data_IF_296794458302
#
_entry.id   IF_296794458302
#
_cell.length_a   1.000
_cell.length_b   1.000
_cell.length_c   1.000
_cell.angle_alpha   90.00
_cell.angle_beta   90.00
_cell.angle_gamma   90.00
#
_symmetry.space_group_name_H-M   'P 1'
#
loop_
_entity.id
_entity.type
_entity.pdbx_description
1 polymer ?
#
# COMPACT_ATOMS: atom_id res chain seq x y z
N UNK A 1 22.37 -21.67 19.01
CA UNK A 1 22.63 -20.06 19.07
C UNK A 1 21.51 -19.54 20.53
N UNK A 2 21.67 -19.65 21.52
CA UNK A 2 20.58 -19.94 22.98
C UNK A 2 20.31 -18.60 22.77
N UNK A 3 19.12 -17.99 22.51
CA UNK A 3 18.52 -16.89 23.24
C UNK A 3 18.13 -17.21 24.59
N UNK A 4 19.13 -16.18 25.66
CA UNK A 4 18.65 -16.26 27.06
C UNK A 4 17.53 -15.19 26.73
N UNK A 5 16.32 -15.90 27.51
CA UNK A 5 15.17 -14.97 27.68
C UNK A 5 15.35 -13.91 29.02
N UNK A 6 16.07 -13.05 28.98
CA UNK A 6 16.25 -12.24 30.35
C UNK A 6 14.69 -11.65 30.42
N UNK A 7 14.23 -12.11 31.54
CA UNK A 7 13.15 -11.71 32.59
C UNK A 7 13.90 -10.67 33.20
N UNK A 8 13.96 -9.36 32.82
CA UNK A 8 14.29 -8.57 33.04
C UNK A 8 12.62 -8.26 34.13
N UNK A 9 13.14 -8.09 35.44
CA UNK A 9 11.89 -7.41 36.16
C UNK A 9 11.41 -6.18 36.04
N UNK A 10 10.95 -6.12 35.06
CA UNK A 10 9.69 -4.57 35.02
C UNK A 10 8.76 -4.72 36.42
N UNK A 11 9.31 -3.66 37.34
CA UNK A 11 8.53 -3.50 38.19
C UNK A 11 7.77 -2.56 37.96
N UNK A 12 6.60 -2.73 38.05
CA UNK A 12 5.49 -2.18 37.42
C UNK A 12 5.00 -0.51 37.74
N UNK A 13 6.07 0.27 36.92
CA UNK A 13 6.17 1.28 36.50
C UNK A 13 4.87 1.72 35.65
N UNK A 14 4.02 2.11 36.24
CA UNK A 14 2.34 2.82 35.65
C UNK A 14 3.00 3.64 34.20
N UNK A 15 2.96 3.34 33.24
CA UNK A 15 3.14 3.40 32.18
C UNK A 15 2.09 4.88 31.89
N UNK A 16 2.56 5.93 31.77
CA UNK A 16 1.73 7.36 32.20
C UNK A 16 1.04 7.63 30.83
N UNK A 17 -0.44 7.28 30.80
CA UNK A 17 -1.12 8.01 29.84
C UNK A 17 -0.70 8.85 28.50
N UNK A 18 0.50 9.44 28.80
CA UNK A 18 0.93 10.61 27.60
C UNK A 18 1.88 9.77 27.06
N UNK A 19 2.45 8.75 27.61
CA UNK A 19 3.28 7.88 26.91
C UNK A 19 2.85 7.15 25.81
N UNK A 20 1.77 6.67 26.09
CA UNK A 20 0.76 6.10 25.86
C UNK A 20 0.21 6.58 24.21
N UNK A 21 -0.32 8.07 24.34
CA UNK A 21 -0.40 8.30 23.18
C UNK A 21 0.67 8.93 22.27
N UNK A 22 1.77 9.15 22.84
CA UNK A 22 2.76 9.41 22.00
C UNK A 22 3.54 8.17 21.44
N UNK A 23 3.03 6.84 21.81
CA UNK A 23 3.80 5.66 20.89
C UNK A 23 2.68 5.85 19.97
N UNK A 24 1.45 6.06 20.04
CA UNK A 24 0.32 5.36 19.03
C UNK A 24 -0.06 6.25 17.99
N UNK A 25 0.30 8.01 18.17
CA UNK A 25 1.08 9.02 17.39
C UNK A 25 2.21 8.71 16.34
N UNK A 26 3.45 8.81 16.83
CA UNK A 26 4.70 7.79 16.34
C UNK A 26 4.60 6.54 15.78
N UNK A 27 3.73 5.70 15.92
CA UNK A 27 3.02 4.91 14.91
C UNK A 27 2.45 4.85 13.90
N UNK A 28 1.48 5.92 14.07
CA UNK A 28 0.91 6.54 13.07
C UNK A 28 1.07 7.18 12.01
N UNK A 29 2.51 7.82 12.14
CA UNK A 29 3.35 8.92 11.28
C UNK A 29 4.19 7.82 10.77
N UNK A 30 4.38 6.84 11.18
CA UNK A 30 5.19 5.69 10.50
C UNK A 30 4.01 4.63 9.50
N UNK A 31 2.69 4.54 9.58
CA UNK A 31 2.06 3.82 8.66
C UNK A 31 1.53 5.46 7.88
N UNK A 32 1.44 6.26 7.78
CA UNK A 32 1.19 7.69 6.99
C UNK A 32 2.45 7.41 5.89
N UNK A 33 3.98 7.52 6.42
CA UNK A 33 4.48 7.65 6.08
C UNK A 33 5.05 6.01 5.14
N UNK A 34 4.77 5.74 5.04
CA UNK A 34 4.62 3.90 4.12
C UNK A 34 3.30 4.03 3.50
N UNK A 35 2.39 4.75 3.83
CA UNK A 35 1.30 4.95 2.66
C UNK A 35 1.68 6.04 2.01
N UNK A 36 2.66 7.07 2.08
CA UNK A 36 3.33 8.44 0.79
C UNK A 36 4.10 7.23 0.24
N UNK A 37 5.02 6.15 0.59
CA UNK A 37 5.81 5.54 0.03
C UNK A 37 5.68 4.99 -1.14
N UNK A 38 4.40 3.46 -0.95
CA UNK A 38 3.38 3.05 -1.35
C UNK A 38 2.43 3.96 -2.59
N UNK A 39 2.10 5.35 -2.37
CA UNK A 39 1.61 6.11 -3.48
C UNK A 39 2.62 6.10 -4.17
N UNK A 40 3.96 7.07 -3.81
CA UNK A 40 4.77 7.04 -5.10
C UNK A 40 5.12 5.92 -5.74
N UNK A 41 5.09 4.23 -5.38
CA UNK A 41 5.26 3.44 -5.75
C UNK A 41 4.56 3.05 -6.99
N UNK A 42 3.25 3.38 -6.71
CA UNK A 42 1.88 3.24 -7.46
C UNK A 42 2.18 4.24 -8.59
N UNK A 43 2.93 5.16 -8.08
CA UNK A 43 2.72 6.46 -8.98
C UNK A 43 3.80 5.92 -10.12
N UNK A 44 5.09 5.65 -10.16
CA UNK A 44 5.71 5.54 -10.88
C UNK A 44 5.48 3.78 -11.26
N UNK A 45 4.95 3.11 -11.25
CA UNK A 45 4.15 1.67 -11.52
C UNK A 45 3.19 1.82 -12.81
N UNK A 46 2.03 3.10 -12.25
CA UNK A 46 1.67 2.98 -13.54
C UNK A 46 1.59 3.95 -14.32
N UNK A 47 2.81 5.43 -13.97
CA UNK A 47 3.70 5.56 -15.28
C UNK A 47 4.03 4.53 -16.32
N UNK A 48 4.86 3.67 -16.04
CA UNK A 48 5.74 2.60 -16.74
C UNK A 48 4.73 1.67 -17.34
N UNK A 49 3.50 1.06 -16.83
CA UNK A 49 2.23 0.00 -17.38
C UNK A 49 1.70 0.81 -18.04
N UNK A 50 1.76 2.40 -18.47
CA UNK A 50 0.84 3.33 -19.52
C UNK A 50 2.14 3.41 -20.74
N UNK A 51 3.34 3.32 -20.12
CA UNK A 51 4.59 3.67 -21.25
C UNK A 51 4.71 2.61 -22.19
N UNK A 52 4.37 0.72 -21.53
CA UNK A 52 4.69 -0.35 -22.04
C UNK A 52 3.54 -0.25 -22.48
N UNK A 53 2.15 0.17 -22.45
CA UNK A 53 1.14 -0.28 -22.94
C UNK A 53 0.56 0.40 -24.34
N UNK A 54 1.42 1.63 -24.56
CA UNK A 54 1.36 2.60 -25.64
C UNK A 54 2.08 2.06 -26.32
N UNK A 55 3.88 1.88 -26.14
CA UNK A 55 4.81 0.92 -26.68
C UNK A 55 4.24 -0.40 -27.14
N UNK A 56 3.48 -0.76 -26.96
CA UNK A 56 2.72 -2.00 -27.60
C UNK A 56 1.97 -1.63 -28.53
N UNK A 57 0.69 -0.73 -27.96
CA UNK A 57 0.18 -0.26 -29.20
C UNK A 57 0.38 0.02 -30.68
N UNK A 58 1.72 0.63 -30.72
CA UNK A 58 2.43 1.26 -31.62
C UNK A 58 3.60 0.37 -32.56
N UNK A 59 3.59 -0.92 -31.73
CA UNK A 59 4.81 -1.95 -32.23
C UNK A 59 3.83 -3.17 -33.16
N UNK A 60 3.80 -2.34 -34.36
CA UNK A 60 2.56 -4.00 -35.15
C UNK A 60 3.80 -4.80 -35.75
N UNK A 61 3.04 -6.11 -35.44
CA UNK A 61 3.54 -7.66 -35.68
C UNK A 61 3.13 -8.32 -34.29
N UNK A 62 1.83 -8.16 -33.77
CA UNK A 62 1.43 -8.95 -32.84
C UNK A 62 0.24 -8.91 -33.20
N UNK A 63 -0.27 -10.12 -32.95
CA UNK A 63 -1.76 -10.55 -33.59
C UNK A 63 -2.70 -10.69 -32.40
N UNK A 64 -3.93 -9.96 -33.37
CA UNK A 64 -5.04 -9.48 -32.53
C UNK A 64 -5.08 -9.78 -31.43
N UNK A 65 -5.18 -11.17 -31.58
CA UNK A 65 -5.51 -12.20 -30.30
C UNK A 65 -4.58 -11.82 -29.14
N UNK A 66 -3.41 -11.95 -29.20
CA UNK A 66 -2.31 -11.28 -28.27
C UNK A 66 -2.12 -10.10 -27.75
N UNK A 67 -2.49 -8.82 -29.05
CA UNK A 67 -2.66 -7.55 -28.30
C UNK A 67 -4.14 -7.45 -27.51
N UNK A 68 -5.35 -8.09 -27.95
CA UNK A 68 -6.28 -8.18 -26.41
C UNK A 68 -6.21 -8.33 -25.67
N UNK A 69 -5.45 -9.75 -25.04
CA UNK A 69 -4.56 -10.30 -24.42
C UNK A 69 -3.70 -9.23 -23.27
N UNK A 70 -2.97 -8.98 -24.24
CA UNK A 70 -1.89 -7.87 -23.51
C UNK A 70 -2.81 -6.27 -23.11
N UNK A 71 -3.60 -6.06 -23.49
CA UNK A 71 -4.30 -4.87 -23.38
C UNK A 71 -5.15 -5.23 -21.84
N UNK A 72 -5.82 -6.44 -21.94
CA UNK A 72 -6.31 -6.74 -20.50
C UNK A 72 -5.90 -6.83 -18.90
N UNK A 73 -4.66 -6.91 -19.88
CA UNK A 73 -3.68 -7.25 -18.90
C UNK A 73 -2.87 -5.95 -18.18
N UNK A 74 -2.30 -5.38 -18.78
CA UNK A 74 -1.88 -3.89 -18.99
C UNK A 74 -2.87 -2.95 -18.23
N UNK A 75 -3.98 -3.04 -18.98
CA UNK A 75 -5.40 -2.24 -18.24
C UNK A 75 -6.20 -2.75 -17.24
N UNK A 76 -5.64 -3.69 -16.27
CA UNK A 76 -6.27 -4.32 -14.86
C UNK A 76 -4.82 -3.94 -14.34
N UNK A 77 -3.71 -4.42 -14.64
CA UNK A 77 -3.12 -3.61 -13.61
C UNK A 77 -3.07 -1.83 -13.62
N UNK A 78 -3.09 -1.13 -14.21
CA UNK A 78 -3.76 0.30 -14.47
C UNK A 78 -4.76 0.79 -13.43
N UNK A 79 -6.05 -0.68 -13.38
CA UNK A 79 -6.80 -0.17 -12.82
C UNK A 79 -6.73 -0.60 -11.03
N UNK A 80 -6.03 -1.99 -10.98
CA UNK A 80 -5.61 -2.17 -9.56
C UNK A 80 -4.32 -0.70 -8.89
N UNK A 81 -3.75 -0.37 -9.67
CA UNK A 81 -2.75 0.84 -9.14
C UNK A 81 -4.07 2.35 -8.79
N UNK A 82 -4.59 2.68 -9.19
CA UNK A 82 -5.87 3.65 -9.13
C UNK A 82 -6.58 3.15 -8.19
N UNK A 83 -7.15 2.43 -8.01
CA UNK A 83 -7.54 1.47 -6.91
C UNK A 83 -6.87 2.13 -5.65
N UNK A 84 -5.02 1.33 -5.54
CA UNK A 84 -4.24 1.15 -4.73
C UNK A 84 -3.57 2.51 -3.98
N UNK A 85 -3.61 3.89 -5.24
CA UNK A 85 -3.72 5.18 -5.46
C UNK A 85 -4.53 5.95 -4.46
N UNK A 86 -5.73 5.30 -4.75
CA UNK A 86 -7.47 6.04 -4.24
C UNK A 86 -7.63 5.76 -2.34
N UNK A 87 -6.64 4.31 -1.94
CA UNK A 87 -6.82 3.57 -0.86
C UNK A 87 -5.61 4.37 -0.22
N UNK A 88 -4.50 4.53 -0.84
CA UNK A 88 -3.31 5.75 0.28
C UNK A 88 -3.55 6.90 -0.01
N UNK A 89 -4.31 6.99 -0.74
CA UNK A 89 -4.97 9.13 -0.78
C UNK A 89 -5.94 9.05 0.41
N UNK A 90 -6.78 8.20 0.51
CA UNK A 90 -8.07 8.11 1.47
C UNK A 90 -7.72 7.88 3.19
N UNK A 91 -6.13 6.73 3.28
CA UNK A 91 -5.77 7.26 4.54
C UNK A 91 -5.03 8.15 4.88
N UNK A 92 -4.71 9.28 4.05
CA UNK A 92 -3.84 10.15 4.33
C UNK A 92 -5.20 11.40 4.73
N UNK A 93 -6.03 11.17 4.45
CA UNK A 93 -7.07 12.36 4.69
C UNK A 93 -8.34 11.86 6.16
N UNK A 94 -7.85 10.78 6.46
CA UNK A 94 -8.40 9.83 7.95
C UNK A 94 -7.73 11.07 9.01
N UNK A 95 -8.87 12.30 9.06
CA UNK A 95 -8.24 13.13 10.68
C UNK A 95 -9.38 13.13 12.09
N UNK A 96 -8.66 13.11 13.09
CA UNK A 96 -8.54 12.97 14.06
C UNK A 96 -10.18 14.39 14.21
N UNK A 97 -11.21 13.77 14.63
CA UNK A 97 -12.03 14.86 14.93
C UNK A 97 -12.23 15.39 16.42
N UNK A 98 -11.10 16.16 16.89
CA UNK A 98 -10.91 16.75 18.05
C UNK A 98 -11.81 17.35 18.77
N UNK A 99 -13.03 16.74 19.06
CA UNK A 99 -13.86 17.53 20.45
C UNK A 99 -14.29 16.23 21.19
N UNK A 100 -13.35 15.83 22.17
CA UNK A 100 -13.44 14.60 23.06
C UNK A 100 -13.48 15.60 24.66
N UNK A 101 -14.31 14.87 25.42
CA UNK A 101 -14.15 14.91 26.37
C UNK A 101 -13.72 14.76 27.94
N UNK A 102 -12.86 13.32 27.57
CA UNK A 102 -12.31 12.47 28.47
C UNK A 102 -11.13 12.19 28.19
N UNK A 103 -10.02 11.46 28.47
CA UNK A 103 -9.09 11.44 28.45
C UNK A 103 -8.86 9.80 27.70
N UNK A 104 -9.80 8.93 28.39
CA UNK A 104 -9.78 7.73 27.78
C UNK A 104 -10.79 7.24 26.52
N UNK A 105 -11.45 7.98 26.20
CA UNK A 105 -11.91 8.49 25.30
C UNK A 105 -11.46 8.93 24.05
N UNK A 106 -10.58 9.29 24.11
CA UNK A 106 -9.56 10.03 23.30
C UNK A 106 -8.69 9.07 23.24
N UNK A 107 -8.01 7.91 23.97
CA UNK A 107 -7.19 7.17 23.38
C UNK A 107 -8.04 5.99 22.45
N UNK A 108 -9.54 5.61 22.81
CA UNK A 108 -10.21 4.91 22.47
C UNK A 108 -10.32 5.27 21.16
N UNK A 109 -10.51 6.67 20.16
CA UNK A 109 -10.95 6.82 19.04
C UNK A 109 -9.30 6.89 18.38
N UNK A 110 -8.33 7.04 18.44
CA UNK A 110 -7.25 7.52 18.67
C UNK A 110 -6.83 5.92 18.00
N UNK A 111 -7.07 5.03 19.00
CA UNK A 111 -6.82 3.57 18.30
C UNK A 111 -7.59 3.04 17.36
N UNK A 112 -8.57 3.54 17.32
CA UNK A 112 -9.74 2.86 16.22
C UNK A 112 -9.41 3.65 15.02
N UNK A 113 -8.75 4.81 14.95
CA UNK A 113 -8.20 5.40 13.91
C UNK A 113 -7.19 4.95 13.64
N UNK A 114 -6.34 4.34 14.12
CA UNK A 114 -4.84 3.81 13.83
C UNK A 114 -5.10 2.84 13.36
N UNK A 115 -5.87 1.92 13.73
CA UNK A 115 -6.02 0.96 13.06
C UNK A 115 -7.07 0.64 11.45
N UNK A 116 -7.37 2.03 11.29
CA UNK A 116 -8.53 1.75 10.07
C UNK A 116 -7.31 2.95 9.21
N UNK A 117 -6.84 3.03 9.50
CA UNK A 117 -5.26 3.94 8.72
C UNK A 117 -4.09 2.57 8.39
N UNK A 118 -3.95 1.71 9.58
CA UNK A 118 -3.13 0.19 9.39
C UNK A 118 -3.58 -0.42 8.38
N UNK A 119 -5.40 -0.52 8.44
CA UNK A 119 -5.82 -1.65 7.25
C UNK A 119 -5.74 -1.23 6.48
N UNK A 120 -6.24 0.06 5.71
CA UNK A 120 -6.12 0.68 4.55
C UNK A 120 -4.79 0.87 3.22
N UNK A 121 -3.82 1.13 4.65
CA UNK A 121 -2.22 1.01 3.61
C UNK A 121 -1.81 -0.84 3.89
N UNK A 122 -2.36 -1.36 4.49
CA UNK A 122 -2.35 -3.14 4.15
C UNK A 122 -3.22 -3.25 2.93
N UNK A 123 -4.09 -2.92 2.35
CA UNK A 123 -4.94 -3.33 1.29
C UNK A 123 -4.35 -2.87 0.30
N UNK A 124 -3.87 -1.46 -0.02
CA UNK A 124 -3.11 -0.63 -0.53
C UNK A 124 -1.73 -1.61 -0.88
N UNK A 125 -1.00 -1.97 -0.23
CA UNK A 125 0.35 -2.70 -0.12
C UNK A 125 -0.25 -4.00 -1.08
N UNK A 126 -1.08 -4.56 -0.43
CA UNK A 126 -1.68 -6.25 -1.14
C UNK A 126 -1.66 -6.06 -2.82
N UNK A 127 -2.69 -4.59 -2.97
CA UNK A 127 -3.09 -4.31 -4.70
C UNK A 127 -1.48 -4.05 -5.26
N UNK A 128 -0.46 -3.58 -4.60
CA UNK A 128 0.96 -3.22 -5.07
C UNK A 128 1.68 -4.45 -5.61
N UNK A 129 1.38 -5.13 -4.74
CA UNK A 129 1.93 -6.59 -5.36
C UNK A 129 0.98 -7.32 -6.08
N UNK A 130 0.02 -7.60 -6.19
CA UNK A 130 -0.88 -8.06 -7.17
C UNK A 130 -0.31 -6.98 -8.63
N UNK A 131 -0.47 -5.89 -8.45
CA UNK A 131 -0.09 -5.35 -9.59
C UNK A 131 1.22 -5.53 -10.10
N UNK A 132 2.47 -5.49 -9.34
CA UNK A 132 3.60 -5.88 -9.79
C UNK A 132 3.60 -7.29 -10.38
N UNK A 133 2.52 -8.04 -9.95
CA UNK A 133 2.82 -9.31 -10.08
C UNK A 133 2.04 -9.88 -11.76
N UNK A 134 0.80 -8.82 -11.99
CA UNK A 134 0.37 -8.52 -13.26
C UNK A 134 0.96 -8.21 -14.34
N UNK A 135 1.75 -7.08 -14.08
CA UNK A 135 3.22 -6.09 -15.22
C UNK A 135 4.04 -7.65 -15.33
N UNK A 136 4.71 -8.32 -14.52
CA UNK A 136 5.63 -9.33 -14.78
C UNK A 136 4.81 -10.24 -16.05
N UNK A 137 3.54 -10.91 -15.09
CA UNK A 137 3.35 -11.94 -16.32
C UNK A 137 2.74 -11.27 -17.27
N UNK A 138 2.46 -10.12 -17.77
CA UNK A 138 2.55 -9.23 -18.89
C UNK A 138 3.64 -8.95 -19.76
N UNK A 139 4.62 -8.44 -19.02
CA UNK A 139 5.83 -8.83 -20.03
C UNK A 139 6.36 -9.52 -20.09
N UNK A 140 6.32 -10.86 -19.45
CA UNK A 140 7.13 -12.16 -20.11
C UNK A 140 6.26 -13.17 -20.84
N UNK A 141 4.89 -12.50 -21.20
CA UNK A 141 3.97 -13.09 -21.79
C UNK A 141 4.21 -12.39 -23.16
N UNK A 142 4.65 -10.83 -23.34
CA UNK A 142 4.86 -10.39 -24.38
C UNK A 142 6.04 -10.61 -25.03
N UNK A 143 7.20 -10.65 -24.11
CA UNK A 143 8.25 -11.29 -24.95
C UNK A 143 7.99 -12.70 -25.16
N UNK A 144 7.48 -13.86 -24.08
CA UNK A 144 7.47 -15.02 -25.38
C UNK A 144 6.57 -15.23 -26.61
N UNK A 145 5.43 -14.36 -27.03
CA UNK A 145 4.90 -13.66 -28.44
C UNK A 145 5.53 -13.44 -29.28
N UNK A 146 6.65 -12.75 -29.11
CA UNK A 146 7.37 -11.78 -30.34
C UNK A 146 8.59 -12.71 -30.41
N UNK A 147 9.10 -13.87 -29.51
CA UNK A 147 9.77 -14.52 -29.84
C UNK A 147 9.94 -16.04 -30.63
N UNK A 148 8.21 -16.07 -30.49
CA UNK A 148 7.34 -17.62 -31.32
C UNK A 148 6.83 -16.93 -32.55
#
# INVERSE_FOLDING_TARGET
MSIRVIKEQHKDEKVEFDTIIQIIEKNRDRVRTTGNMILTISGITLSATLGLLLFLSDKGGITQRSMMTLGILFGSAISINLISIFFSITSSFLKEKYALTTKLKALTDLLKLFYSELRLVRISFILLIIDLLVITIGVFFFIYVKWI
#
